data_IF_976386330283
#
_entry.id   IF_976386330283
#
_cell.length_a   1.000
_cell.length_b   1.000
_cell.length_c   1.000
_cell.angle_alpha   90.00
_cell.angle_beta   90.00
_cell.angle_gamma   90.00
#
_symmetry.space_group_name_H-M   'P 1'
#
loop_
_entity.id
_entity.type
_entity.pdbx_description
1 polymer ?
#
# COMPACT_ATOMS: atom_id res chain seq x y z
N UNK A 1 14.13 8.79 -10.04
CA UNK A 1 14.71 6.81 -9.97
C UNK A 1 13.96 6.20 -10.68
N UNK A 2 14.85 5.25 -10.96
CA UNK A 2 14.78 4.14 -12.47
C UNK A 2 13.67 3.40 -11.71
N UNK A 3 13.26 2.79 -12.90
CA UNK A 3 11.86 1.60 -12.96
C UNK A 3 12.60 0.39 -11.91
N UNK A 4 13.54 0.11 -11.82
CA UNK A 4 14.30 -0.92 -11.18
C UNK A 4 14.12 -1.23 -9.38
N UNK A 5 14.95 0.20 -9.15
CA UNK A 5 14.47 0.53 -7.79
C UNK A 5 13.49 1.00 -7.51
N UNK A 6 12.14 1.50 -8.00
CA UNK A 6 10.83 1.39 -7.11
C UNK A 6 10.34 0.12 -7.18
N UNK A 7 11.10 -0.37 -8.05
CA UNK A 7 10.01 -1.93 -7.94
C UNK A 7 10.52 -2.71 -6.75
N UNK A 8 11.96 -2.49 -6.47
CA UNK A 8 12.59 -2.83 -5.46
C UNK A 8 12.18 -2.42 -3.86
N UNK A 9 12.14 -1.06 -4.12
CA UNK A 9 11.75 -0.41 -3.02
C UNK A 9 10.17 -0.66 -2.60
N UNK A 10 9.02 -0.72 -3.37
CA UNK A 10 7.77 -1.35 -3.64
C UNK A 10 7.92 -2.98 -3.05
N UNK A 11 8.89 -3.49 -3.11
CA UNK A 11 8.70 -4.63 -3.15
C UNK A 11 8.81 -4.78 -1.11
N UNK A 12 9.85 -4.06 -0.69
CA UNK A 12 10.16 -4.02 0.79
C UNK A 12 8.85 -3.27 1.44
N UNK A 13 8.36 -2.56 1.12
CA UNK A 13 7.46 -1.96 1.84
C UNK A 13 6.22 -3.14 1.67
N UNK A 14 6.04 -3.78 0.31
CA UNK A 14 5.14 -5.00 0.29
C UNK A 14 5.42 -6.19 1.27
N UNK A 15 6.42 -6.00 1.67
CA UNK A 15 6.46 -7.50 3.08
C UNK A 15 5.83 -7.01 4.55
N UNK A 16 5.31 -5.85 4.62
CA UNK A 16 4.54 -4.88 5.50
C UNK A 16 2.88 -4.81 5.21
N UNK A 17 2.97 -5.27 4.55
CA UNK A 17 1.43 -5.56 4.31
C UNK A 17 1.07 -6.84 4.43
N UNK A 18 0.55 -7.95 4.83
CA UNK A 18 0.16 -9.22 5.12
C UNK A 18 -0.67 -9.36 3.47
N UNK A 19 -0.30 -11.11 3.25
CA UNK A 19 -1.02 -11.20 1.76
C UNK A 19 -1.87 -12.38 2.28
N UNK A 20 -1.89 -13.04 3.46
CA UNK A 20 -2.84 -14.04 3.60
C UNK A 20 -4.23 -13.60 4.63
N UNK A 21 -4.44 -12.53 4.67
CA UNK A 21 -5.56 -11.79 5.33
C UNK A 21 -7.22 -12.02 4.27
N UNK A 22 -7.18 -12.65 3.31
CA UNK A 22 -8.36 -12.86 2.82
C UNK A 22 -8.19 -12.03 1.36
N UNK A 23 -9.06 -11.92 0.84
CA UNK A 23 -9.49 -11.43 -0.93
C UNK A 23 -8.94 -9.63 -0.78
N UNK A 24 -9.29 -8.88 0.62
CA UNK A 24 -9.12 -7.47 0.66
C UNK A 24 -7.62 -7.18 0.59
N UNK A 25 -6.72 -7.68 1.25
CA UNK A 25 -5.66 -7.49 1.63
C UNK A 25 -4.66 -7.82 0.53
N UNK A 26 -5.34 -8.87 -0.66
CA UNK A 26 -4.81 -9.38 -1.60
C UNK A 26 -4.80 -7.52 -3.16
N UNK A 27 -6.11 -7.09 -2.60
CA UNK A 27 -6.76 -6.23 -2.84
C UNK A 27 -5.61 -4.52 -2.90
N UNK A 28 -5.53 -4.57 -1.36
CA UNK A 28 -4.70 -3.48 -0.99
C UNK A 28 -3.28 -3.91 -1.35
N UNK A 29 -2.65 -5.08 -1.79
CA UNK A 29 -1.38 -4.84 -1.95
C UNK A 29 -1.14 -4.99 -3.59
N UNK A 30 -2.46 -5.56 -4.28
CA UNK A 30 -1.92 -4.96 -6.02
C UNK A 30 -2.54 -3.15 -6.23
N UNK A 31 -3.23 -2.49 -5.54
CA UNK A 31 -3.15 -1.11 -5.43
C UNK A 31 -2.09 -0.48 -5.29
N UNK A 32 -1.74 -1.00 -3.74
CA UNK A 32 -0.68 -0.25 -3.50
C UNK A 32 0.69 -0.24 -4.29
N UNK A 33 1.34 -1.51 -4.74
CA UNK A 33 2.17 -1.93 -5.61
C UNK A 33 1.72 -0.77 -7.02
N UNK A 34 0.73 -0.90 -7.44
CA UNK A 34 0.20 0.15 -9.39
C UNK A 34 0.59 1.48 -8.51
N UNK A 35 -0.39 1.97 -7.20
CA UNK A 35 -0.38 3.48 -7.06
C UNK A 35 1.32 3.63 -6.67
N UNK A 36 2.13 3.21 -5.82
CA UNK A 36 2.98 3.46 -5.07
C UNK A 36 4.50 3.92 -5.86
N UNK A 37 4.17 3.37 -7.03
CA UNK A 37 5.59 3.64 -7.94
C UNK A 37 5.21 4.77 -9.13
N UNK A 38 3.97 5.00 -8.83
CA UNK A 38 3.76 6.78 -9.55
C UNK A 38 3.57 7.85 -8.42
N UNK A 39 3.21 7.16 -7.17
CA UNK A 39 3.74 8.31 -6.48
C UNK A 39 4.77 8.49 -5.39
N UNK A 40 6.14 7.88 -5.61
CA UNK A 40 7.40 7.55 -5.42
C UNK A 40 7.99 8.61 -6.48
N UNK A 41 7.39 8.87 -8.21
CA UNK A 41 7.88 9.68 -9.02
C UNK A 41 7.32 10.89 -8.67
N UNK A 42 6.82 11.22 -8.02
CA UNK A 42 5.78 12.49 -6.92
C UNK A 42 6.38 12.75 -6.22
N UNK A 43 7.13 12.41 -5.67
CA UNK A 43 7.76 12.11 -3.72
C UNK A 43 6.69 12.12 -2.90
N UNK A 44 5.78 11.57 -3.13
CA UNK A 44 4.65 11.37 -2.19
C UNK A 44 5.21 10.25 -1.20
N UNK A 45 4.93 10.30 0.38
CA UNK A 45 5.39 8.91 1.17
C UNK A 45 4.37 7.77 1.04
N UNK A 46 4.85 6.60 1.61
CA UNK A 46 4.36 5.55 1.77
C UNK A 46 3.14 5.48 2.73
N UNK A 47 2.77 6.14 3.20
CA UNK A 47 2.16 6.38 3.99
C UNK A 47 0.73 7.18 3.64
N UNK A 48 0.80 8.53 2.55
CA UNK A 48 0.26 9.20 1.77
C UNK A 48 -0.61 7.49 1.52
N UNK A 49 0.42 6.97 -0.10
CA UNK A 49 0.02 5.80 -0.85
C UNK A 49 -0.84 5.31 -0.23
N UNK A 50 -0.75 4.43 1.04
CA UNK A 50 -1.35 3.20 1.65
C UNK A 50 -2.62 3.62 2.28
N UNK A 51 -2.94 5.15 2.86
CA UNK A 51 -4.10 5.71 3.12
C UNK A 51 -4.40 5.99 2.12
N UNK A 52 -4.60 6.14 0.93
CA UNK A 52 -5.11 6.34 -0.46
C UNK A 52 -6.05 4.77 -0.64
N UNK A 53 -4.98 3.97 -0.57
CA UNK A 53 -5.52 2.75 -1.16
C UNK A 53 -6.25 2.13 0.03
N UNK A 54 -6.45 2.32 0.93
CA UNK A 54 -7.43 1.83 2.53
C UNK A 54 -8.86 2.75 1.76
N UNK A 55 -8.39 4.16 1.71
CA UNK A 55 -9.84 4.58 1.32
C UNK A 55 -10.34 4.42 -0.09
N UNK A 56 -10.07 3.90 -0.80
CA UNK A 56 -10.08 3.02 -1.75
C UNK A 56 -11.25 1.99 -2.16
N UNK A 57 -10.81 0.98 -1.05
CA UNK A 57 -11.24 -0.28 -0.41
C UNK A 57 -12.50 0.21 0.24
N UNK A 58 -12.18 0.39 1.23
CA UNK A 58 -13.32 1.28 1.72
C UNK A 58 -14.96 1.82 1.70
N UNK A 59 -14.50 2.19 -0.18
CA UNK A 59 -15.35 3.04 -0.88
C UNK A 59 -15.73 1.29 -1.13
N UNK A 60 -15.68 0.62 -1.26
CA UNK A 60 -16.18 -1.58 -1.76
C UNK A 60 -16.73 -2.03 -0.77
N UNK A 61 -15.99 -1.57 0.62
CA UNK A 61 -16.26 -2.61 2.03
C UNK A 61 -16.05 -1.21 3.07
N UNK A 62 -16.89 -0.34 3.36
CA UNK A 62 -16.70 0.25 4.28
C UNK A 62 -16.50 -0.56 5.61
N UNK A 63 -16.86 -1.69 6.15
CA UNK A 63 -17.03 -2.17 7.52
C UNK A 63 -15.12 -3.44 7.42
N UNK A 64 -14.34 -2.80 6.05
CA UNK A 64 -12.76 -3.68 6.31
C UNK A 64 -12.20 -3.18 7.02
N UNK A 65 -11.67 -3.59 7.83
CA UNK A 65 -10.65 -2.90 8.96
C UNK A 65 -9.21 -3.49 7.96
N UNK A 66 -8.38 -2.55 7.74
CA UNK A 66 -7.06 -2.78 7.31
C UNK A 66 -6.43 -3.58 7.91
N UNK A 67 -5.37 -4.34 7.69
CA UNK A 67 -4.22 -4.83 8.90
C UNK A 67 -2.84 -4.97 7.79
N UNK A 68 -1.71 -3.92 8.62
CA UNK A 68 -1.02 -3.54 7.81
C UNK A 68 0.43 -3.77 9.79
N UNK A 69 1.83 -3.73 9.11
CA UNK A 69 2.51 -3.22 9.49
C UNK A 69 2.47 -1.35 10.10
N UNK A 70 1.90 -1.49 11.68
CA UNK A 70 2.13 0.22 12.48
C UNK A 70 3.49 0.33 12.45
N UNK A 71 4.32 -0.56 12.65
CA UNK A 71 5.42 -0.04 12.84
C UNK A 71 6.45 0.52 12.07
N UNK A 72 6.18 0.16 10.86
CA UNK A 72 6.66 0.70 9.31
C UNK A 72 5.87 1.96 8.56
N UNK A 73 4.38 1.64 8.79
CA UNK A 73 3.46 2.56 8.14
C UNK A 73 3.56 3.67 9.06
N UNK A 74 3.41 4.92 9.52
CA UNK A 74 3.13 5.93 10.58
C UNK A 74 1.74 6.53 9.86
N UNK A 75 0.55 5.63 10.07
CA UNK A 75 -1.16 6.29 9.02
C UNK A 75 -1.01 7.08 10.71
N UNK A 76 -1.43 8.52 10.55
CA UNK A 76 -2.00 9.11 11.59
C UNK A 76 -3.03 9.29 11.70
#
# INVERSE_FOLDING_TARGET
>A
MNQQEMTDIVKEELKHIPSSYGRMHGWLRHYYNRRRRHDLAKGKTKEETLSWCIDEIRKEDPNWHPEYDITFFKIK
#
